data_IF_760476579373
#
_entry.id   IF_760476579373
#
_cell.length_a   1.000
_cell.length_b   1.000
_cell.length_c   1.000
_cell.angle_alpha   90.00
_cell.angle_beta   90.00
_cell.angle_gamma   90.00
#
_symmetry.space_group_name_H-M   'P 1'
#
loop_
_entity.id
_entity.type
_entity.pdbx_description
1 polymer ?
#
# COMPACT_ATOMS: atom_id res chain seq x y z
N UNK A 1 1.83 -20.45 -28.98
CA UNK A 1 3.89 -19.98 -28.51
C UNK A 1 4.27 -21.38 -28.72
N UNK A 2 5.17 -21.98 -29.59
CA UNK A 2 6.14 -22.93 -29.37
C UNK A 2 6.90 -22.95 -28.36
N UNK A 3 7.02 -24.41 -28.00
CA UNK A 3 7.74 -24.70 -26.90
C UNK A 3 9.22 -24.23 -26.87
N UNK A 4 9.48 -24.09 -27.72
CA UNK A 4 11.15 -23.41 -28.10
C UNK A 4 11.32 -22.29 -27.73
N UNK A 5 9.96 -21.20 -28.27
CA UNK A 5 9.86 -19.94 -27.81
C UNK A 5 9.95 -19.65 -26.36
N UNK A 6 9.33 -20.61 -25.63
CA UNK A 6 8.92 -20.42 -24.44
C UNK A 6 10.57 -21.03 -23.57
N UNK A 7 11.37 -21.95 -23.77
CA UNK A 7 12.34 -22.32 -23.58
C UNK A 7 13.71 -21.31 -23.63
N UNK A 8 13.73 -20.81 -24.79
CA UNK A 8 14.42 -19.73 -24.95
C UNK A 8 13.97 -18.12 -24.41
N UNK A 9 12.93 -17.85 -24.05
CA UNK A 9 12.36 -17.14 -23.45
C UNK A 9 12.68 -17.38 -21.45
N UNK A 10 13.17 -18.55 -21.02
CA UNK A 10 13.54 -18.78 -19.84
C UNK A 10 14.52 -18.47 -19.86
N UNK A 11 15.40 -18.94 -20.85
CA UNK A 11 16.88 -19.42 -20.56
C UNK A 11 17.48 -17.58 -20.99
N UNK A 12 16.79 -16.62 -21.88
CA UNK A 12 17.13 -15.24 -21.56
C UNK A 12 16.97 -14.48 -20.40
N UNK A 13 15.58 -14.76 -19.58
CA UNK A 13 15.27 -14.50 -18.02
C UNK A 13 16.02 -14.75 -17.29
N UNK A 14 16.92 -15.85 -17.16
CA UNK A 14 17.93 -16.20 -16.54
C UNK A 14 19.06 -15.99 -16.24
N UNK A 15 19.57 -15.71 -17.42
CA UNK A 15 21.13 -14.99 -18.20
C UNK A 15 20.76 -13.16 -17.83
N UNK A 16 19.42 -12.84 -17.67
CA UNK A 16 18.94 -11.65 -17.45
C UNK A 16 19.31 -11.54 -15.74
N UNK A 17 18.60 -12.68 -15.37
CA UNK A 17 18.41 -12.17 -13.38
C UNK A 17 20.08 -12.27 -12.66
N UNK A 18 21.00 -13.06 -13.50
CA UNK A 18 22.60 -13.68 -13.44
C UNK A 18 23.10 -11.80 -13.89
N UNK A 19 22.56 -11.99 -14.59
CA UNK A 19 23.78 -9.92 -14.78
C UNK A 19 23.30 -9.22 -13.85
N UNK A 20 21.81 -8.86 -13.81
CA UNK A 20 21.46 -8.25 -12.66
C UNK A 20 22.01 -8.39 -11.19
N UNK A 21 22.03 -9.74 -10.83
CA UNK A 21 22.61 -10.22 -9.33
C UNK A 21 24.24 -9.71 -9.32
N UNK A 22 24.91 -10.17 -10.71
CA UNK A 22 26.22 -9.75 -10.99
C UNK A 22 26.52 -8.19 -10.51
N UNK A 23 25.71 -7.54 -11.40
CA UNK A 23 25.79 -5.80 -11.22
C UNK A 23 25.25 -5.53 -9.85
N UNK A 24 24.54 -6.11 -9.24
CA UNK A 24 24.51 -5.44 -7.55
C UNK A 24 25.66 -5.99 -6.52
N UNK A 25 26.14 -6.97 -6.56
CA UNK A 25 27.26 -7.40 -6.35
C UNK A 25 28.29 -6.71 -6.67
N UNK A 26 28.56 -5.90 -7.49
CA UNK A 26 29.53 -5.27 -7.91
C UNK A 26 29.59 -3.35 -7.34
N UNK A 27 28.37 -3.53 -7.01
CA UNK A 27 28.13 -2.23 -6.54
C UNK A 27 28.19 -2.64 -4.65
N UNK A 28 27.39 -3.39 -3.91
CA UNK A 28 27.92 -3.66 -2.49
C UNK A 28 29.15 -3.67 -2.73
N UNK A 29 29.81 -4.63 -2.99
CA UNK A 29 31.82 -4.47 -2.72
C UNK A 29 32.16 -3.19 -3.35
N UNK A 30 31.93 -2.97 -3.84
CA UNK A 30 32.18 -0.99 -4.01
C UNK A 30 31.63 -0.22 -3.02
N UNK A 31 30.82 -0.92 -2.53
CA UNK A 31 30.04 0.25 -1.30
C UNK A 31 30.58 -0.27 -0.16
N UNK A 32 31.19 -1.68 0.17
CA UNK A 32 31.80 -1.88 1.52
C UNK A 32 33.49 -1.48 1.50
N UNK A 33 34.18 -1.19 0.09
CA UNK A 33 35.07 -0.78 0.09
C UNK A 33 35.25 0.45 0.75
N UNK A 34 34.50 1.31 0.52
CA UNK A 34 33.83 2.50 0.32
C UNK A 34 34.10 2.79 1.88
N UNK A 35 33.11 1.83 3.01
CA UNK A 35 32.98 2.05 3.87
C UNK A 35 34.03 1.34 4.92
N UNK A 36 35.29 0.69 4.46
CA UNK A 36 36.18 0.18 5.09
C UNK A 36 37.27 1.39 5.32
N UNK A 37 37.07 2.62 4.70
CA UNK A 37 38.13 3.75 4.74
C UNK A 37 38.31 4.22 5.62
N UNK A 38 39.05 5.34 6.20
CA UNK A 38 39.24 6.35 7.49
C UNK A 38 37.88 7.41 7.79
N UNK A 39 37.23 7.19 6.33
CA UNK A 39 36.05 8.11 6.44
C UNK A 39 34.94 8.02 6.23
N UNK A 40 34.68 6.27 6.74
CA UNK A 40 33.63 5.44 6.95
C UNK A 40 32.43 5.87 7.67
N UNK A 41 32.62 6.23 8.84
CA UNK A 41 32.04 6.79 10.30
C UNK A 41 30.66 7.82 9.31
N UNK A 42 31.41 8.72 8.65
CA UNK A 42 30.84 10.09 8.21
C UNK A 42 29.35 9.20 7.14
N UNK A 43 30.09 7.87 6.36
CA UNK A 43 29.32 7.36 5.10
C UNK A 43 28.60 6.54 5.59
N UNK A 44 28.74 6.09 7.11
CA UNK A 44 27.77 4.58 7.51
C UNK A 44 26.50 5.51 7.86
N UNK A 45 26.98 6.83 8.79
CA UNK A 45 25.68 7.67 9.33
C UNK A 45 24.59 7.92 8.43
N UNK A 46 25.63 8.60 7.42
CA UNK A 46 25.09 9.23 5.97
C UNK A 46 23.61 8.10 5.31
N UNK A 47 24.12 6.44 5.44
CA UNK A 47 22.98 5.84 4.57
C UNK A 47 22.20 5.43 5.55
N UNK A 48 22.74 5.04 7.26
CA UNK A 48 21.48 4.73 7.71
C UNK A 48 20.56 6.01 8.21
N UNK A 49 20.83 7.15 7.62
CA UNK A 49 20.04 8.10 8.03
C UNK A 49 18.96 8.35 6.71
N UNK A 50 19.51 8.15 5.72
CA UNK A 50 18.77 7.81 3.96
C UNK A 50 17.98 6.94 4.46
N UNK A 51 18.25 5.42 4.78
CA UNK A 51 17.77 4.46 5.03
C UNK A 51 15.97 4.49 5.95
N UNK A 52 16.51 5.40 7.13
CA UNK A 52 15.55 5.82 7.98
C UNK A 52 14.59 6.96 7.54
N UNK A 53 15.04 7.82 6.50
CA UNK A 53 14.23 8.84 6.05
C UNK A 53 13.03 7.61 4.75
N UNK A 54 13.99 6.92 3.84
CA UNK A 54 12.96 6.01 2.87
C UNK A 54 11.92 5.29 3.47
N UNK A 55 12.61 4.72 5.42
CA UNK A 55 11.30 3.93 5.91
C UNK A 55 10.17 4.79 6.44
N UNK A 56 10.15 5.83 5.92
CA UNK A 56 9.42 6.79 6.75
C UNK A 56 8.26 7.04 5.64
N UNK A 57 6.76 6.66 6.11
CA UNK A 57 5.58 6.84 5.03
C UNK A 57 5.92 8.42 4.88
N UNK A 58 5.93 9.44 5.96
CA UNK A 58 5.70 10.76 5.60
C UNK A 58 7.35 11.17 5.98
N UNK A 59 8.12 11.27 5.03
CA UNK A 59 9.57 11.69 5.57
C UNK A 59 9.44 13.23 5.64
N UNK A 60 8.68 14.09 5.65
CA UNK A 60 8.34 15.51 5.93
C UNK A 60 7.19 15.67 6.66
N UNK A 61 7.21 16.47 7.75
CA UNK A 61 6.06 17.36 8.61
C UNK A 61 5.14 17.65 7.02
N UNK A 62 4.27 16.91 6.98
CA UNK A 62 2.96 17.89 5.91
C UNK A 62 2.68 18.90 6.77
N UNK A 63 2.79 19.89 6.46
CA UNK A 63 2.34 21.29 6.86
C UNK A 63 0.69 21.35 7.03
N UNK A 64 0.28 21.38 8.39
CA UNK A 64 -1.52 21.37 8.20
C UNK A 64 -1.61 22.98 8.47
N UNK A 65 -3.18 23.43 8.29
CA UNK A 65 -3.62 24.41 8.57
C UNK A 65 -4.11 24.29 10.03
N UNK A 66 -3.95 25.79 11.13
CA UNK A 66 -4.48 25.62 12.09
C UNK A 66 -6.15 26.24 11.90
N UNK A 67 -6.83 26.35 12.88
CA UNK A 67 -7.93 27.23 12.95
C UNK A 67 -8.10 28.38 12.17
N UNK A 68 -7.13 29.50 12.58
CA UNK A 68 -6.97 30.67 11.85
C UNK A 68 -6.28 30.51 10.63
N UNK A 69 -6.11 29.17 9.99
CA UNK A 69 -5.95 29.47 8.61
C UNK A 69 -4.15 29.64 8.43
N UNK A 70 -3.26 29.97 9.42
CA UNK A 70 -2.00 29.80 9.32
C UNK A 70 -1.30 28.18 9.24
N UNK A 71 -0.08 28.29 8.24
CA UNK A 71 0.36 27.06 7.99
C UNK A 71 1.57 26.59 8.99
N UNK A 72 1.10 25.43 9.51
CA UNK A 72 2.25 24.77 11.16
C UNK A 72 3.11 23.93 10.53
N UNK A 73 4.04 24.13 10.64
CA UNK A 73 4.93 23.30 9.79
C UNK A 73 6.27 22.77 11.25
N UNK A 74 5.75 22.68 12.32
CA UNK A 74 6.68 22.16 13.21
C UNK A 74 6.03 20.84 13.57
N UNK A 75 6.67 20.07 14.21
CA UNK A 75 6.25 18.39 14.26
C UNK A 75 4.93 18.26 15.41
N UNK A 76 5.74 19.45 16.78
CA UNK A 76 4.51 18.89 17.43
C UNK A 76 3.35 19.67 17.30
N UNK A 77 3.53 20.67 16.58
CA UNK A 77 2.10 21.30 16.69
C UNK A 77 1.49 20.74 15.36
N UNK A 78 1.64 20.51 14.72
CA UNK A 78 1.14 19.33 13.73
C UNK A 78 0.84 18.30 14.30
N UNK A 79 1.20 17.34 15.35
CA UNK A 79 0.33 16.15 15.82
C UNK A 79 -0.20 16.48 16.67
N UNK A 80 -0.46 18.09 17.30
CA UNK A 80 -1.15 18.54 18.42
C UNK A 80 -2.44 18.95 17.44
N UNK A 81 -2.26 19.63 16.85
CA UNK A 81 -3.47 20.08 15.34
C UNK A 81 -4.13 18.90 15.20
N UNK A 82 -3.70 17.97 14.51
CA UNK A 82 -4.32 16.73 14.71
C UNK A 82 -5.17 16.42 15.66
N UNK A 83 -4.62 16.07 16.53
CA UNK A 83 -5.46 15.25 17.74
C UNK A 83 -6.76 16.24 18.00
N UNK A 84 -6.33 17.72 18.37
CA UNK A 84 -7.51 18.12 18.20
C UNK A 84 -8.46 18.31 17.45
N UNK A 85 -8.48 18.60 15.98
CA UNK A 85 -9.19 18.15 14.97
C UNK A 85 -9.93 16.89 14.87
N UNK A 86 -9.12 15.42 15.78
CA UNK A 86 -9.93 14.01 15.23
C UNK A 86 -10.96 14.04 16.75
N UNK A 87 -10.38 14.85 17.92
CA UNK A 87 -11.01 14.83 19.13
C UNK A 87 -12.08 15.40 18.83
N UNK A 88 -12.52 16.65 18.29
CA UNK A 88 -13.49 17.05 17.95
C UNK A 88 -14.60 16.03 16.75
N UNK A 89 -14.08 15.77 16.10
CA UNK A 89 -14.84 15.36 14.94
C UNK A 89 -15.31 14.11 15.59
N UNK A 90 -14.62 13.55 16.63
CA UNK A 90 -15.17 11.91 16.74
C UNK A 90 -16.01 11.83 17.77
N UNK A 91 -15.97 13.23 18.58
CA UNK A 91 -16.61 13.38 20.16
C UNK A 91 -17.72 14.54 19.96
N UNK A 92 -17.72 15.49 18.90
CA UNK A 92 -18.66 16.11 18.30
C UNK A 92 -19.90 14.97 18.15
N UNK A 93 -20.89 15.19 18.68
CA UNK A 93 -22.67 14.31 18.06
C UNK A 93 -23.01 14.92 16.85
N UNK A 94 -22.48 14.86 15.78
CA UNK A 94 -22.88 15.09 14.57
C UNK A 94 -24.26 14.78 14.55
N UNK A 95 -25.10 15.36 14.34
CA UNK A 95 -27.03 15.30 14.75
C UNK A 95 -26.76 13.54 13.38
N UNK A 96 -27.10 12.92 14.03
CA UNK A 96 -27.17 11.52 12.95
C UNK A 96 -28.44 11.81 12.52
N UNK A 97 -28.44 11.90 10.92
CA UNK A 97 -29.82 11.83 9.96
C UNK A 97 -30.64 10.23 10.55
N UNK A 98 -31.20 10.40 10.91
CA UNK A 98 -32.49 9.57 11.74
C UNK A 98 -32.14 8.78 10.29
N UNK A 99 -31.74 7.40 10.18
CA UNK A 99 -32.31 6.13 9.85
C UNK A 99 -33.31 5.73 9.79
N UNK A 100 -34.07 6.77 8.49
CA UNK A 100 -35.38 6.06 7.68
C UNK A 100 -35.23 4.35 7.21
N UNK A 101 -35.29 3.86 8.59
CA UNK A 101 -36.29 2.32 8.62
C UNK A 101 -37.23 2.57 7.75
N UNK A 102 -36.57 2.59 6.78
CA UNK A 102 -37.21 1.60 5.37
C UNK A 102 -37.79 -0.03 5.71
N UNK A 103 -39.16 0.04 6.00
CA UNK A 103 -39.51 -1.61 6.04
C UNK A 103 -38.57 -2.29 5.35
N UNK A 104 -37.91 -3.85 5.48
CA UNK A 104 -37.00 -4.12 4.78
C UNK A 104 -38.07 -4.16 3.57
N UNK A 105 -37.87 -4.14 2.22
CA UNK A 105 -38.62 -4.42 1.13
C UNK A 105 -39.29 -5.82 1.26
N UNK A 106 -39.90 -6.05 1.60
CA UNK A 106 -40.73 -7.52 1.85
C UNK A 106 -41.40 -8.01 0.49
N UNK A 107 -40.13 -8.42 -0.93
CA UNK A 107 -40.10 -9.40 -1.43
C UNK A 107 -39.94 -10.70 -1.09
N UNK A 108 -40.14 -11.89 -1.57
CA UNK A 108 -40.00 -12.94 -1.62
C UNK A 108 -38.12 -13.07 -1.91
N UNK A 109 -37.13 -13.40 -1.22
CA UNK A 109 -35.83 -13.04 -1.89
C UNK A 109 -36.29 -15.37 -2.26
N UNK A 110 -35.95 -14.97 -3.40
CA UNK A 110 -36.29 -15.94 -4.54
C UNK A 110 -34.84 -17.09 -4.11
N UNK A 111 -35.34 -18.32 -3.89
CA UNK A 111 -34.20 -19.52 -2.84
C UNK A 111 -33.52 -19.69 -4.29
N UNK A 112 -32.01 -19.31 -4.21
CA UNK A 112 -30.90 -19.73 -4.56
C UNK A 112 -30.96 -21.10 -5.49
N UNK A 113 -31.06 -21.35 -7.28
CA UNK A 113 -30.76 -22.61 -7.57
C UNK A 113 -29.52 -23.36 -7.93
N UNK A 114 -29.21 -24.63 -7.44
CA UNK A 114 -28.39 -25.10 -7.27
C UNK A 114 -27.41 -24.71 -8.73
N UNK A 115 -28.37 -24.83 -9.51
CA UNK A 115 -27.07 -24.23 -11.39
C UNK A 115 -26.80 -23.11 -10.95
N UNK A 116 -27.26 -21.78 -10.33
CA UNK A 116 -27.10 -20.65 -10.49
C UNK A 116 -25.91 -20.60 -9.67
N UNK A 117 -25.63 -21.66 -8.56
CA UNK A 117 -24.28 -21.70 -7.57
C UNK A 117 -23.11 -21.92 -8.42
N UNK A 118 -23.67 -23.42 -9.12
CA UNK A 118 -22.38 -24.35 -10.22
C UNK A 118 -22.26 -23.08 -11.05
N UNK A 119 -22.70 -22.54 -12.48
CA UNK A 119 -22.60 -21.39 -13.07
C UNK A 119 -21.46 -20.65 -12.73
N UNK A 120 -22.01 -20.08 -11.53
CA UNK A 120 -20.23 -19.13 -10.78
C UNK A 120 -19.43 -19.79 -10.53
N UNK A 121 -19.45 -20.66 -9.78
CA UNK A 121 -18.10 -21.74 -9.49
C UNK A 121 -17.65 -21.74 -10.49
N UNK A 122 -18.08 -22.00 -11.86
CA UNK A 122 -17.38 -22.39 -12.92
C UNK A 122 -16.41 -21.41 -13.12
N UNK A 123 -17.29 -20.25 -13.27
CA UNK A 123 -16.28 -18.91 -14.01
C UNK A 123 -15.55 -18.54 -13.02
N UNK A 124 -15.16 -18.94 -12.14
CA UNK A 124 -14.51 -18.31 -10.76
C UNK A 124 -12.78 -19.05 -11.04
N UNK A 125 -12.08 -18.40 -11.19
CA UNK A 125 -10.21 -18.98 -11.58
C UNK A 125 -9.82 -18.92 -10.02
N UNK A 126 -9.30 -20.03 -9.42
CA UNK A 126 -8.61 -20.33 -8.44
C UNK A 126 -7.94 -19.21 -7.87
N UNK A 127 -8.03 -19.26 -6.53
CA UNK A 127 -7.46 -17.98 -5.93
C UNK A 127 -8.17 -15.96 -6.27
N UNK A 128 -8.93 -16.01 -6.77
CA UNK A 128 -9.37 -14.80 -7.35
C UNK A 128 -10.78 -14.87 -6.56
N UNK A 129 -11.37 -13.81 -6.14
CA UNK A 129 -12.62 -13.51 -5.82
C UNK A 129 -13.17 -12.38 -6.96
N UNK A 130 -14.23 -13.11 -7.46
CA UNK A 130 -14.95 -11.93 -8.62
C UNK A 130 -16.11 -11.20 -8.11
N UNK A 131 -15.71 -9.63 -7.75
CA UNK A 131 -17.18 -9.15 -7.63
C UNK A 131 -18.33 -9.52 -7.68
N UNK A 132 -19.41 -10.01 -6.80
CA UNK A 132 -20.78 -10.49 -7.13
C UNK A 132 -21.59 -9.26 -7.23
N UNK A 133 -21.97 -9.06 -8.35
CA UNK A 133 -23.27 -8.51 -8.38
C UNK A 133 -24.51 -9.10 -7.91
N UNK A 134 -24.87 -8.81 -6.65
CA UNK A 134 -26.00 -9.83 -6.39
C UNK A 134 -27.44 -8.75 -6.96
N UNK A 135 -28.41 -9.39 -7.78
CA UNK A 135 -29.29 -9.28 -7.93
C UNK A 135 -30.24 -8.39 -6.81
N UNK A 136 -30.52 -7.27 -6.44
CA UNK A 136 -31.10 -6.32 -5.12
C UNK A 136 -32.51 -6.41 -5.75
#
# INVERSE_FOLDING_TARGET
MSPEALAGYKQKKKEAKREVARAKSAAMDELYKKLDSPHADKRVFRLARARHKASLDLSEVRAVKDEEGNMLRDPVAVKQRWRTYFSQLLNEELPRKERVVTPPTAGPVQPWTIEEVRKVVKKMKVGKATGWLIRG
#
